data_IF_067660795480
#
_entry.id   IF_067660795480
#
_cell.length_a   1.000
_cell.length_b   1.000
_cell.length_c   1.000
_cell.angle_alpha   90.00
_cell.angle_beta   90.00
_cell.angle_gamma   90.00
#
_symmetry.space_group_name_H-M   'P 1'
#
loop_
_entity.id
_entity.type
_entity.pdbx_description
1 polymer ?
#
# COMPACT_ATOMS: atom_id res chain seq x y z
N UNK A 1 -33.58 7.79 -1.84
CA UNK A 1 -32.27 6.70 -1.34
C UNK A 1 -31.48 7.49 -2.93
N UNK A 2 -30.28 8.02 -2.75
CA UNK A 2 -28.90 8.28 -3.56
C UNK A 2 -28.67 6.64 -4.51
N UNK A 3 -28.83 7.35 -6.22
CA UNK A 3 -28.17 5.99 -6.63
C UNK A 3 -26.29 5.78 -6.07
N UNK A 4 -26.18 4.24 -6.74
CA UNK A 4 -25.04 4.21 -6.04
C UNK A 4 -24.13 4.96 -6.96
N UNK A 5 -22.77 5.25 -6.16
CA UNK A 5 -21.88 6.35 -6.90
C UNK A 5 -20.90 5.24 -7.19
N UNK A 6 -21.11 3.98 -7.54
CA UNK A 6 -19.81 3.15 -7.70
C UNK A 6 -18.50 2.65 -6.37
N UNK A 7 -18.64 3.86 -5.02
CA UNK A 7 -17.90 3.58 -4.19
C UNK A 7 -18.30 3.09 -2.92
N UNK A 8 -17.55 2.25 -2.23
CA UNK A 8 -17.51 1.44 -1.11
C UNK A 8 -18.02 -0.05 -1.64
N UNK A 9 -17.55 -0.39 -2.84
CA UNK A 9 -18.16 -1.53 -3.63
C UNK A 9 -17.74 -3.26 -2.63
N UNK A 10 -18.66 -3.76 -2.48
CA UNK A 10 -17.97 -5.42 -1.61
C UNK A 10 -19.46 -6.31 -2.35
N UNK A 11 -19.14 -7.23 -1.98
CA UNK A 11 -19.91 -9.17 -2.47
C UNK A 11 -21.20 -8.75 -2.18
N UNK A 12 -21.70 -7.81 -1.21
CA UNK A 12 -23.48 -7.39 -0.83
C UNK A 12 -23.77 -6.29 -1.84
N UNK A 13 -23.25 -5.99 -2.47
CA UNK A 13 -24.10 -4.39 -3.51
C UNK A 13 -23.24 -4.97 -4.62
N UNK A 14 -22.69 -5.69 -5.23
CA UNK A 14 -22.28 -6.04 -6.46
C UNK A 14 -23.15 -5.66 -7.50
N UNK A 15 -24.58 -6.15 -7.45
CA UNK A 15 -25.71 -6.33 -8.65
C UNK A 15 -26.16 -4.44 -8.67
N UNK A 16 -25.56 -3.52 -7.83
CA UNK A 16 -26.06 -2.56 -8.19
C UNK A 16 -25.36 -1.65 -9.44
N UNK A 17 -26.66 -1.22 -10.02
CA UNK A 17 -25.98 0.12 -11.49
C UNK A 17 -25.66 0.86 -10.55
N UNK A 18 -24.32 1.65 -11.50
CA UNK A 18 -23.52 2.73 -11.02
C UNK A 18 -23.11 3.42 -12.39
N UNK A 19 -23.29 5.55 -12.20
CA UNK A 19 -22.75 5.59 -13.18
C UNK A 19 -20.83 5.59 -13.58
N UNK A 20 -20.16 5.43 -12.45
CA UNK A 20 -18.82 5.98 -12.37
C UNK A 20 -18.28 5.18 -13.20
N UNK A 21 -17.18 5.56 -13.39
CA UNK A 21 -16.41 5.39 -15.15
C UNK A 21 -15.03 5.04 -14.62
N UNK A 22 -14.91 3.68 -14.51
CA UNK A 22 -13.89 2.55 -14.33
C UNK A 22 -12.97 2.76 -15.08
N UNK A 23 -11.47 3.01 -14.68
CA UNK A 23 -9.82 3.79 -15.65
C UNK A 23 -8.99 2.86 -15.05
N UNK A 24 -8.08 2.28 -15.65
CA UNK A 24 -6.87 1.40 -15.39
C UNK A 24 -5.33 2.11 -15.87
N UNK A 25 -4.87 2.13 -15.37
CA UNK A 25 -3.43 3.02 -15.89
C UNK A 25 -2.39 1.40 -15.16
N UNK A 26 -1.56 1.59 -16.83
CA UNK A 26 -0.63 0.52 -16.13
C UNK A 26 0.74 1.07 -17.54
N UNK A 27 2.36 0.19 -17.05
CA UNK A 27 3.18 0.75 -18.55
C UNK A 27 2.69 1.01 -19.54
N UNK A 28 1.50 0.19 -20.03
CA UNK A 28 0.94 -0.21 -21.45
C UNK A 28 -0.45 0.89 -21.72
N UNK A 29 -0.83 1.91 -20.52
CA UNK A 29 -1.72 3.27 -20.92
C UNK A 29 -1.67 3.87 -19.49
N UNK A 30 -0.36 4.71 -19.80
CA UNK A 30 0.08 5.77 -18.53
C UNK A 30 -0.86 6.46 -18.24
N UNK A 31 -1.63 6.99 -19.08
CA UNK A 31 -3.24 7.85 -18.68
C UNK A 31 -4.35 7.48 -18.13
N UNK A 32 -4.31 5.96 -18.71
CA UNK A 32 -5.53 5.07 -18.33
C UNK A 32 -7.02 5.78 -19.05
N UNK A 33 -6.53 6.35 -20.24
CA UNK A 33 -7.40 7.15 -21.44
C UNK A 33 -8.42 5.17 -21.90
N UNK A 34 -9.19 5.70 -22.30
CA UNK A 34 -10.14 4.86 -23.51
C UNK A 34 -9.75 4.27 -23.92
N UNK A 35 -9.28 3.44 -24.78
CA UNK A 35 -8.87 2.55 -25.98
C UNK A 35 -7.06 2.64 -25.98
N UNK A 36 -6.55 3.15 -24.99
CA UNK A 36 -4.92 3.66 -24.91
C UNK A 36 -4.35 2.50 -24.27
N UNK A 37 -4.48 1.17 -23.62
CA UNK A 37 -3.89 0.16 -23.59
C UNK A 37 -3.50 -0.59 -24.88
N UNK A 38 -2.04 -1.21 -24.64
CA UNK A 38 -1.52 -1.88 -25.93
C UNK A 38 -0.57 -1.48 -26.94
N UNK A 39 -1.37 0.02 -26.99
CA UNK A 39 -0.45 0.54 -28.17
C UNK A 39 1.18 0.30 -28.49
N UNK A 40 1.65 0.20 -27.43
CA UNK A 40 3.32 0.35 -27.96
C UNK A 40 4.02 -0.79 -29.10
N UNK A 41 4.76 -0.36 -29.51
CA UNK A 41 5.38 -1.32 -30.83
C UNK A 41 7.13 -1.30 -30.43
N UNK A 42 7.33 -0.60 -29.70
CA UNK A 42 9.07 -0.79 -29.40
C UNK A 42 9.67 -0.44 -28.20
N UNK A 43 8.54 -0.86 -26.85
CA UNK A 43 8.60 -1.08 -25.66
C UNK A 43 9.74 -1.63 -25.00
N UNK A 44 10.19 -1.83 -23.72
CA UNK A 44 10.98 -2.81 -23.40
C UNK A 44 10.93 -4.76 -23.36
N UNK A 45 9.81 -4.91 -23.54
CA UNK A 45 9.47 -5.90 -23.65
C UNK A 45 9.19 -6.65 -25.25
N UNK A 46 9.63 -5.57 -26.32
CA UNK A 46 9.73 -5.83 -27.61
C UNK A 46 10.50 -7.11 -27.94
N UNK A 47 11.37 -7.21 -27.44
CA UNK A 47 12.27 -8.24 -28.32
C UNK A 47 10.87 -9.69 -28.04
N UNK A 48 10.68 -9.74 -26.51
CA UNK A 48 9.81 -11.10 -26.06
C UNK A 48 8.79 -11.07 -26.81
N UNK A 49 8.23 -10.38 -27.30
CA UNK A 49 6.68 -10.41 -27.82
C UNK A 49 6.79 -9.95 -29.29
N UNK A 50 7.89 -10.19 -29.41
CA UNK A 50 8.49 -9.75 -31.44
C UNK A 50 7.49 -10.60 -32.63
N UNK A 51 6.65 -11.82 -32.20
CA UNK A 51 5.75 -12.24 -32.88
C UNK A 51 4.27 -11.96 -32.87
N UNK A 52 4.52 -11.28 -31.73
CA UNK A 52 2.94 -11.10 -31.18
C UNK A 52 2.29 -9.71 -31.69
N UNK A 53 3.55 -8.84 -31.45
CA UNK A 53 3.20 -7.09 -31.78
C UNK A 53 2.48 -6.09 -31.19
N UNK A 54 1.74 -4.97 -31.50
CA UNK A 54 0.88 -4.04 -31.28
C UNK A 54 -0.23 -4.69 -30.68
N UNK A 55 -0.82 -4.32 -29.73
CA UNK A 55 -2.27 -4.52 -29.32
C UNK A 55 -1.90 -5.85 -27.77
N UNK A 56 -0.38 -6.23 -27.69
CA UNK A 56 -0.02 -7.47 -26.82
C UNK A 56 0.86 -6.68 -26.00
N UNK A 57 1.73 -7.16 -24.80
CA UNK A 57 2.38 -7.31 -24.21
C UNK A 57 3.87 -6.26 -23.83
N UNK A 58 3.80 -5.11 -25.03
CA UNK A 58 5.10 -4.82 -25.83
C UNK A 58 6.00 -3.99 -24.79
N UNK A 59 5.03 -3.85 -23.68
CA UNK A 59 5.59 -2.60 -22.83
C UNK A 59 5.05 -2.77 -21.32
N UNK A 60 5.34 -3.79 -20.53
CA UNK A 60 4.75 -4.23 -19.36
C UNK A 60 5.10 -3.77 -18.11
N UNK A 61 6.17 -2.91 -18.43
CA UNK A 61 6.76 -2.62 -16.73
C UNK A 61 7.48 -1.31 -16.77
N UNK A 62 7.76 -0.61 -16.41
CA UNK A 62 8.87 0.51 -16.65
C UNK A 62 10.51 0.32 -15.81
N UNK A 63 11.13 1.00 -16.07
CA UNK A 63 12.39 1.11 -15.45
C UNK A 63 12.73 2.47 -14.43
N UNK A 64 13.50 2.23 -13.40
CA UNK A 64 13.37 3.76 -12.65
C UNK A 64 14.90 4.06 -12.50
N UNK A 65 15.36 4.72 -13.16
CA UNK A 65 16.76 4.87 -13.06
C UNK A 65 17.08 5.91 -11.52
N UNK A 66 18.94 6.13 -12.00
CA UNK A 66 19.14 5.77 -9.86
C UNK A 66 18.39 7.57 -9.31
N UNK A 67 17.91 7.46 -8.26
CA UNK A 67 17.29 8.70 -7.48
C UNK A 67 15.99 9.06 -8.21
N UNK A 68 15.27 8.43 -9.31
CA UNK A 68 14.77 8.58 -10.23
C UNK A 68 13.25 9.09 -9.31
N UNK A 69 12.40 9.80 -9.41
CA UNK A 69 11.24 9.46 -8.99
C UNK A 69 10.35 9.02 -10.09
N UNK A 70 9.51 7.48 -10.29
CA UNK A 70 8.77 7.61 -11.30
C UNK A 70 7.03 7.97 -10.91
N UNK A 71 6.13 9.03 -11.37
CA UNK A 71 5.19 8.94 -11.70
C UNK A 71 4.19 7.79 -12.11
N UNK A 72 3.73 7.09 -11.42
CA UNK A 72 3.06 5.62 -11.90
C UNK A 72 1.04 5.65 -11.68
N UNK A 73 0.50 7.01 -11.44
CA UNK A 73 -0.31 7.54 -11.57
C UNK A 73 -0.77 8.73 -11.66
N UNK A 74 -1.17 9.42 -12.39
CA UNK A 74 -1.42 10.95 -12.15
C UNK A 74 -2.79 11.56 -12.69
N UNK A 75 -3.97 11.21 -11.57
CA UNK A 75 -5.37 11.19 -11.55
C UNK A 75 -6.09 12.49 -11.49
N UNK A 76 -6.73 13.11 -12.39
CA UNK A 76 -7.90 14.28 -11.98
C UNK A 76 -9.06 14.12 -12.14
N UNK A 77 -10.03 14.50 -11.17
CA UNK A 77 -11.32 14.54 -10.70
C UNK A 77 -11.45 14.01 -9.39
N UNK A 78 -12.64 14.07 -8.70
CA UNK A 78 -13.24 13.40 -7.86
C UNK A 78 -13.29 11.72 -8.23
N UNK A 79 -12.85 10.97 -7.43
CA UNK A 79 -12.85 9.35 -7.65
C UNK A 79 -12.44 8.86 -6.63
N UNK A 80 -12.14 7.44 -6.49
CA UNK A 80 -11.34 6.60 -5.47
C UNK A 80 -10.38 5.75 -6.40
N UNK A 81 -9.07 5.28 -5.77
CA UNK A 81 -8.25 4.25 -6.12
C UNK A 81 -8.92 2.98 -5.42
N UNK A 82 -9.34 1.92 -6.65
CA UNK A 82 -9.98 0.70 -5.93
C UNK A 82 -9.13 -0.31 -5.60
N UNK A 83 -7.81 -1.05 -6.80
CA UNK A 83 -7.44 -1.19 -6.90
C UNK A 83 -5.58 -1.11 -7.20
N UNK A 84 -4.65 -1.38 -6.30
CA UNK A 84 -3.16 -1.06 -7.01
C UNK A 84 -2.82 -2.70 -6.62
N UNK A 85 -2.22 -3.13 -8.07
CA UNK A 85 -1.53 -4.39 -8.57
C UNK A 85 -0.08 -3.94 -8.91
N UNK A 86 1.14 -4.70 -8.18
CA UNK A 86 2.45 -4.16 -8.48
C UNK A 86 3.29 -5.36 -8.53
N UNK A 87 4.32 -5.69 -8.70
CA UNK A 87 5.76 -6.63 -8.66
C UNK A 87 6.65 -6.27 -8.78
N UNK A 88 7.76 -6.47 -8.22
CA UNK A 88 8.97 -6.21 -8.51
C UNK A 88 10.01 -6.86 -7.82
N UNK A 89 11.39 -6.92 -8.09
CA UNK A 89 12.10 -8.05 -7.05
C UNK A 89 12.39 -7.56 -6.42
N UNK A 90 12.44 -8.91 -4.86
CA UNK A 90 12.49 -8.43 -3.34
C UNK A 90 13.69 -7.54 -2.99
N UNK A 91 14.62 -7.41 -3.57
CA UNK A 91 16.07 -6.55 -3.54
C UNK A 91 15.77 -5.36 -3.26
N UNK A 92 14.23 -4.50 -4.12
CA UNK A 92 13.69 -3.36 -4.26
C UNK A 92 13.15 -2.93 -3.42
N UNK A 93 12.43 -3.83 -1.99
CA UNK A 93 11.39 -3.73 -1.44
C UNK A 93 11.09 -2.05 -0.52
N UNK A 94 12.67 -2.33 0.06
CA UNK A 94 13.39 -0.98 0.79
C UNK A 94 14.27 -0.43 0.19
N UNK A 95 14.35 -0.45 -1.48
CA UNK A 95 15.28 0.20 -2.18
C UNK A 95 14.08 1.31 -2.71
N UNK A 96 13.00 1.10 -2.83
CA UNK A 96 12.03 2.06 -3.30
C UNK A 96 11.20 2.73 -2.01
N UNK A 97 10.23 4.05 -2.27
CA UNK A 97 9.88 4.66 -1.40
C UNK A 97 8.30 4.81 -2.45
N UNK A 98 7.04 4.52 -1.86
CA UNK A 98 5.58 4.58 -2.22
C UNK A 98 5.26 5.95 -1.53
N UNK A 99 4.82 7.09 -2.78
CA UNK A 99 4.40 7.98 -2.24
C UNK A 99 2.77 8.14 -2.57
N UNK A 100 1.97 8.71 -2.28
CA UNK A 100 0.65 8.77 -2.29
C UNK A 100 0.25 10.43 -2.05
N UNK A 101 -0.57 11.45 -2.46
CA UNK A 101 -0.62 12.60 -2.59
C UNK A 101 -1.82 12.46 -3.21
N UNK A 102 -3.00 13.43 -1.62
CA UNK A 102 -4.83 13.61 -2.56
C UNK A 102 -4.21 15.54 -2.35
N UNK A 103 -5.35 15.66 -3.47
CA UNK A 103 -6.70 16.63 -3.59
C UNK A 103 -5.14 18.08 -4.06
N UNK A 104 -3.94 17.30 -4.71
CA UNK A 104 -2.82 18.56 -4.75
C UNK A 104 -2.05 19.28 -3.45
N UNK A 105 -2.20 18.57 -2.57
CA UNK A 105 -1.07 18.75 -1.39
C UNK A 105 -0.24 18.44 -1.18
N UNK A 106 0.73 19.21 -0.65
CA UNK A 106 2.50 19.53 -0.97
C UNK A 106 3.24 18.14 -0.57
N UNK A 107 2.34 17.54 0.68
CA UNK A 107 3.84 16.43 1.61
C UNK A 107 2.34 15.37 1.35
N UNK A 108 3.33 13.90 1.06
CA UNK A 108 2.42 12.68 1.03
C UNK A 108 1.59 12.67 2.01
N UNK A 109 0.76 11.97 1.55
CA UNK A 109 0.01 11.10 2.75
C UNK A 109 -0.13 9.95 3.10
N UNK A 110 0.65 9.30 2.04
CA UNK A 110 0.83 8.35 2.27
C UNK A 110 2.89 8.23 1.70
N UNK A 111 4.01 7.72 2.97
CA UNK A 111 5.15 7.45 3.09
C UNK A 111 5.66 6.48 3.21
N UNK A 112 5.68 5.78 2.66
CA UNK A 112 6.47 4.31 3.00
C UNK A 112 7.35 3.46 2.12
N UNK A 113 8.35 2.60 2.36
CA UNK A 113 9.13 1.52 1.64
C UNK A 113 8.04 0.64 1.11
N UNK A 114 8.32 0.47 -0.46
CA UNK A 114 7.26 0.35 -0.92
C UNK A 114 6.77 -1.45 -0.52
N UNK A 115 7.83 -2.03 0.11
CA UNK A 115 7.25 -3.92 0.45
C UNK A 115 6.47 -3.69 1.96
N UNK A 116 7.28 -2.72 2.56
CA UNK A 116 6.35 -2.58 4.20
C UNK A 116 5.08 -2.63 3.35
N UNK A 117 4.36 -1.47 3.02
CA UNK A 117 3.19 -0.93 2.43
C UNK A 117 2.14 -2.42 2.21
N UNK A 118 2.99 -3.39 1.34
CA UNK A 118 2.45 -4.44 1.29
C UNK A 118 2.60 -6.25 2.35
N UNK A 119 2.86 -4.92 3.72
CA UNK A 119 2.70 -6.20 4.61
C UNK A 119 4.26 -7.02 4.68
N UNK A 120 4.99 -6.94 3.47
CA UNK A 120 6.57 -7.44 3.26
C UNK A 120 7.36 -6.63 4.08
N UNK A 121 8.00 -6.68 5.35
CA UNK A 121 8.82 -6.35 5.87
C UNK A 121 10.02 -6.76 5.89
N UNK A 122 11.31 -6.46 6.02
CA UNK A 122 12.49 -7.34 6.04
C UNK A 122 13.10 -7.38 4.31
N UNK A 123 12.68 -7.19 3.79
CA UNK A 123 12.81 -7.49 2.05
C UNK A 123 12.68 -9.18 1.73
N UNK A 124 12.01 -9.87 2.38
CA UNK A 124 11.92 -11.36 2.54
C UNK A 124 10.35 -11.47 2.48
N UNK A 125 9.92 -12.45 1.53
CA UNK A 125 8.99 -12.56 0.73
C UNK A 125 8.09 -13.71 1.86
N UNK A 126 6.56 -12.92 2.06
CA UNK A 126 6.15 -13.53 3.13
C UNK A 126 4.23 -13.71 1.74
N UNK A 127 3.68 -14.57 1.97
CA UNK A 127 2.49 -14.32 1.20
C UNK A 127 1.27 -13.96 1.98
N UNK A 128 0.57 -12.88 1.92
CA UNK A 128 -0.63 -12.17 2.82
C UNK A 128 -1.86 -12.57 1.86
N UNK A 129 -2.84 -12.89 3.31
CA UNK A 129 -4.60 -12.88 3.08
C UNK A 129 -4.93 -12.40 3.86
N UNK A 130 -5.10 -10.76 3.19
CA UNK A 130 -6.32 -10.03 4.39
C UNK A 130 -7.05 -9.68 3.22
N UNK A 131 -7.93 -8.61 3.63
CA UNK A 131 -9.21 -7.22 3.14
C UNK A 131 -8.47 -6.71 2.18
N UNK A 132 -7.32 -5.85 2.98
CA UNK A 132 -6.99 -4.87 2.24
C UNK A 132 -5.60 -5.00 1.76
N UNK A 133 -5.34 -5.97 1.96
CA UNK A 133 -3.88 -6.22 1.12
C UNK A 133 -3.90 -7.87 0.91
N UNK A 134 -3.22 -8.15 -0.23
CA UNK A 134 -2.90 -9.43 -0.59
C UNK A 134 -1.47 -9.24 -1.33
N UNK A 135 -0.43 -10.22 -0.75
CA UNK A 135 0.76 -11.04 -1.37
C UNK A 135 0.58 -12.11 -1.86
N UNK A 136 -0.30 -12.61 -3.39
CA UNK A 136 0.11 -13.63 -4.54
C UNK A 136 1.69 -14.11 -4.30
N UNK A 137 1.54 -15.46 -4.89
CA UNK A 137 2.77 -15.88 -5.30
C UNK A 137 3.22 -15.26 -6.96
N UNK A 138 4.37 -14.78 -7.07
CA UNK A 138 5.65 -14.68 -6.20
C UNK A 138 5.94 -13.39 -6.13
N UNK A 139 5.24 -12.40 -4.73
CA UNK A 139 5.65 -11.23 -4.97
C UNK A 139 4.34 -10.67 -5.44
N UNK A 140 3.52 -11.03 -6.04
CA UNK A 140 2.55 -10.11 -6.28
C UNK A 140 1.38 -9.25 -5.59
N UNK A 141 2.09 -8.31 -5.39
CA UNK A 141 1.83 -7.33 -4.66
C UNK A 141 0.30 -6.76 -5.08
N UNK A 142 -0.87 -6.67 -4.13
CA UNK A 142 -2.45 -6.15 -4.23
C UNK A 142 -2.66 -5.46 -2.91
N UNK A 143 -3.08 -4.24 -3.33
CA UNK A 143 -4.44 -3.29 -2.28
C UNK A 143 -4.89 -3.39 -2.33
N UNK A 144 -6.56 -3.40 -1.74
CA UNK A 144 -7.87 -3.07 -2.05
C UNK A 144 -8.19 -2.23 -1.08
N UNK A 145 -7.49 -1.17 -0.83
CA UNK A 145 -7.95 0.35 0.44
C UNK A 145 -8.58 0.75 -0.90
N UNK A 146 -9.55 1.39 -0.37
CA UNK A 146 -10.37 2.43 -1.09
C UNK A 146 -9.76 3.85 -0.90
N UNK A 147 -9.27 4.27 -1.81
CA UNK A 147 -8.74 5.64 -1.75
C UNK A 147 -9.24 6.46 -2.10
N UNK A 148 -10.48 7.24 -1.59
CA UNK A 148 -10.88 8.89 -2.25
C UNK A 148 -10.24 9.93 -2.50
N UNK A 149 -10.40 10.71 -3.32
CA UNK A 149 -9.59 11.91 -3.69
C UNK A 149 -10.91 12.97 -4.12
N UNK A 150 -10.89 14.00 -3.73
CA UNK A 150 -11.62 15.34 -4.49
C UNK A 150 -11.64 15.85 -5.70
N UNK A 151 -9.87 16.11 -6.21
CA UNK A 151 -9.73 16.80 -6.99
C UNK A 151 -8.92 16.04 -7.61
N UNK A 152 -7.81 15.47 -7.06
CA UNK A 152 -6.54 14.81 -7.42
C UNK A 152 -5.83 13.45 -6.56
N UNK A 153 -5.26 12.88 -7.30
CA UNK A 153 -4.27 11.33 -6.77
C UNK A 153 -3.21 11.25 -7.75
N UNK A 154 -2.42 11.52 -6.98
CA UNK A 154 -0.80 11.18 -7.41
C UNK A 154 -0.22 9.72 -6.76
N UNK A 155 0.04 9.17 -7.41
CA UNK A 155 1.24 7.90 -6.84
C UNK A 155 2.64 7.86 -7.55
N UNK A 156 3.86 8.03 -6.68
CA UNK A 156 4.89 7.66 -7.27
C UNK A 156 5.90 7.26 -6.54
N UNK A 157 6.66 6.77 -7.21
CA UNK A 157 7.56 5.76 -6.64
C UNK A 157 8.89 6.15 -7.01
N UNK A 158 9.67 6.46 -5.52
CA UNK A 158 11.44 7.01 -5.76
C UNK A 158 12.54 6.05 -5.35
N UNK A 159 13.22 6.12 -6.65
CA UNK A 159 14.27 5.01 -6.23
C UNK A 159 15.50 5.42 -5.04
N UNK A 160 15.59 5.11 -4.64
CA UNK A 160 16.74 6.01 -3.19
C UNK A 160 18.02 5.11 -3.91
N UNK A 161 18.32 4.72 -4.58
CA UNK A 161 19.95 4.04 -4.80
C UNK A 161 20.41 4.37 -6.09
N UNK A 162 21.46 4.44 -5.97
CA UNK A 162 22.53 4.20 -7.02
C UNK A 162 22.30 3.64 -8.26
N UNK A 163 21.93 2.41 -8.04
CA UNK A 163 20.88 1.12 -9.72
C UNK A 163 19.95 1.57 -9.88
N UNK A 164 19.85 1.23 -11.27
CA UNK A 164 18.85 0.91 -11.98
C UNK A 164 17.82 0.18 -12.07
N UNK A 165 16.55 0.56 -11.34
CA UNK A 165 15.32 -0.96 -11.14
C UNK A 165 15.07 -0.90 -12.80
N UNK A 166 15.04 -2.29 -13.11
CA UNK A 166 14.52 -3.07 -14.36
C UNK A 166 13.33 -4.00 -13.60
N UNK A 167 12.23 -3.66 -14.39
CA UNK A 167 11.05 -4.17 -14.29
C UNK A 167 10.44 -3.84 -13.69
N UNK A 168 9.40 -2.70 -12.96
CA UNK A 168 8.71 -2.61 -12.39
C UNK A 168 7.13 -2.64 -13.12
N UNK A 169 6.41 -3.91 -12.62
CA UNK A 169 5.39 -3.93 -13.37
C UNK A 169 4.06 -3.66 -12.05
N UNK A 170 3.26 -3.04 -12.40
CA UNK A 170 2.19 -1.95 -12.31
C UNK A 170 0.67 -2.03 -13.16
N UNK A 171 -0.36 -1.82 -12.04
CA UNK A 171 -1.85 -1.64 -12.47
C UNK A 171 -2.13 -0.57 -11.32
N UNK A 172 -2.98 -0.01 -11.35
CA UNK A 172 -3.38 1.37 -10.45
C UNK A 172 -5.13 1.06 -11.22
N UNK A 173 -6.45 0.77 -10.52
CA UNK A 173 -7.46 0.61 -11.19
C UNK A 173 -7.98 1.76 -9.98
N UNK A 174 -8.91 2.46 -10.71
CA UNK A 174 -9.65 3.73 -10.10
C UNK A 174 -10.94 3.90 -10.80
N UNK A 175 -12.16 4.63 -10.19
CA UNK A 175 -12.98 4.90 -10.47
C UNK A 175 -13.37 6.33 -10.27
N UNK A 176 -13.79 7.23 -11.50
CA UNK A 176 -13.88 8.40 -11.91
C UNK A 176 -15.53 8.68 -10.70
N UNK A 177 -15.84 9.47 -10.19
CA UNK A 177 -17.34 9.38 -9.12
C UNK A 177 -17.70 10.45 -8.61
N UNK A 178 -18.22 11.22 -8.01
CA UNK A 178 -18.66 12.32 -7.14
C UNK A 178 -18.40 11.17 -5.58
N UNK A 179 -17.59 12.09 -4.93
CA UNK A 179 -16.73 11.66 -3.23
C UNK A 179 -17.82 12.55 -2.53
N UNK A 180 -18.64 11.80 -1.80
CA UNK A 180 -19.34 12.37 -0.85
C UNK A 180 -18.13 13.26 0.69
N UNK A 181 -18.95 14.10 1.27
CA UNK A 181 -18.13 14.51 2.26
C UNK A 181 -17.50 13.75 3.32
N UNK A 182 -18.43 12.46 3.25
CA UNK A 182 -18.07 11.87 4.70
C UNK A 182 -17.02 10.50 4.31
N UNK A 183 -16.02 11.08 3.28
CA UNK A 183 -14.83 10.12 2.85
C UNK A 183 -13.83 10.36 3.46
N UNK A 184 -12.89 10.09 4.14
CA UNK A 184 -11.81 10.20 4.42
C UNK A 184 -10.59 9.92 3.22
N UNK A 185 -9.69 10.36 3.83
CA UNK A 185 -8.55 10.01 2.78
C UNK A 185 -7.64 9.08 3.78
N UNK A 186 -6.53 7.98 2.93
CA UNK A 186 -6.18 6.86 3.30
C UNK A 186 -4.58 7.85 3.49
N UNK A 187 -4.34 7.69 4.69
CA UNK A 187 -2.60 7.62 5.56
C UNK A 187 -2.07 6.30 5.65
N UNK A 188 -0.44 6.50 5.76
CA UNK A 188 -0.03 5.27 6.18
C UNK A 188 1.38 5.90 5.90
N UNK A 189 2.08 5.92 7.63
CA UNK A 189 3.69 6.21 7.98
C UNK A 189 4.39 4.68 8.39
N UNK A 190 5.58 4.79 7.90
CA UNK A 190 6.41 4.19 8.16
C UNK A 190 7.88 4.63 9.17
N UNK A 191 7.81 3.31 10.24
CA UNK A 191 9.10 3.99 11.06
C UNK A 191 9.93 2.46 11.83
N UNK A 192 10.99 3.06 12.02
CA UNK A 192 11.94 2.51 12.43
C UNK A 192 12.80 2.53 13.69
N UNK A 193 12.74 1.65 14.61
CA UNK A 193 13.57 1.90 15.66
C UNK A 193 14.76 0.56 15.53
N UNK A 194 16.23 0.74 15.32
CA UNK A 194 17.43 -0.39 14.86
C UNK A 194 18.44 0.17 15.48
N UNK A 195 18.63 -0.21 16.83
CA UNK A 195 18.22 -1.08 17.69
C UNK A 195 16.82 -0.42 18.18
N UNK A 196 16.02 -0.76 19.25
CA UNK A 196 15.08 -0.17 19.84
C UNK A 196 15.80 -0.68 21.40
N UNK A 197 15.80 0.34 21.90
CA UNK A 197 16.24 -0.25 23.57
C UNK A 197 15.33 -0.71 24.40
N UNK A 198 15.67 -1.60 25.78
CA UNK A 198 15.21 -2.19 26.46
C UNK A 198 14.15 -1.23 27.02
N UNK A 199 13.02 -1.22 27.87
CA UNK A 199 11.68 -0.88 28.07
C UNK A 199 11.86 0.34 27.18
N UNK A 200 12.13 0.68 26.30
CA UNK A 200 11.85 2.18 25.46
C UNK A 200 10.82 1.86 24.03
N UNK A 201 9.78 2.70 24.54
CA UNK A 201 9.04 2.67 23.13
C UNK A 201 9.14 2.93 21.84
N UNK A 202 8.59 2.03 20.70
CA UNK A 202 8.54 1.97 19.45
C UNK A 202 7.22 2.65 19.15
N UNK A 203 7.11 3.80 18.47
CA UNK A 203 5.91 4.89 17.85
C UNK A 203 5.37 4.19 16.45
N UNK A 204 4.51 3.79 16.72
CA UNK A 204 3.86 3.34 15.11
C UNK A 204 3.24 4.19 14.26
N UNK A 205 2.48 5.48 15.38
CA UNK A 205 1.98 6.50 14.64
C UNK A 205 2.39 8.02 15.31
N UNK A 206 2.46 8.64 14.84
CA UNK A 206 2.42 10.15 15.69
C UNK A 206 1.63 11.31 14.36
N UNK A 207 2.08 12.37 15.28
CA UNK A 207 1.27 13.66 14.61
C UNK A 207 0.05 13.29 13.51
N UNK A 208 -0.77 12.71 14.04
CA UNK A 208 -2.12 13.15 13.10
C UNK A 208 -2.87 13.87 14.27
N UNK A 209 -3.68 14.92 13.40
CA UNK A 209 -4.71 16.29 14.29
C UNK A 209 -5.80 15.95 12.91
N UNK A 210 -7.20 15.89 14.07
CA UNK A 210 -8.39 15.77 13.08
C UNK A 210 -8.97 14.75 12.96
N UNK A 211 -10.45 14.45 12.74
CA UNK A 211 -10.81 13.55 12.97
C UNK A 211 -10.94 11.91 11.70
N UNK A 212 -10.87 11.02 12.60
CA UNK A 212 -10.60 9.38 11.59
C UNK A 212 -10.47 8.56 12.26
N UNK A 213 -10.36 7.03 11.85
CA UNK A 213 -10.22 6.09 11.49
C UNK A 213 -8.88 5.19 11.99
N UNK A 214 -8.23 4.59 12.78
CA UNK A 214 -7.23 3.90 12.87
C UNK A 214 -7.37 2.36 12.41
N UNK A 215 -7.01 2.29 11.17
CA UNK A 215 -8.02 0.77 10.32
C UNK A 215 -6.82 -0.21 10.24
N UNK A 216 -5.42 -0.11 10.62
CA UNK A 216 -4.39 -1.19 10.35
C UNK A 216 -3.01 -0.66 11.03
N UNK A 217 -2.57 -2.48 11.37
CA UNK A 217 -0.39 -2.12 11.47
C UNK A 217 -0.50 -3.40 11.21
N UNK A 218 0.81 -2.97 10.58
CA UNK A 218 1.91 -4.03 10.43
C UNK A 218 2.87 -4.22 11.18
N UNK A 219 3.26 -5.15 11.41
CA UNK A 219 4.88 -4.69 12.48
C UNK A 219 5.77 -6.15 11.97
N UNK A 220 7.36 -5.71 11.35
CA UNK A 220 7.80 -6.16 11.26
C UNK A 220 9.01 -6.55 12.02
N UNK A 221 9.45 -7.15 12.67
CA UNK A 221 10.47 -7.46 14.39
C UNK A 221 11.30 -8.23 13.93
N UNK A 222 12.54 -8.04 14.41
CA UNK A 222 13.82 -9.00 14.57
C UNK A 222 14.35 -9.19 16.02
N UNK A 223 14.14 -10.05 16.08
CA UNK A 223 14.97 -10.51 17.83
C UNK A 223 16.02 -10.71 17.49
N UNK A 224 16.65 -10.14 18.77
CA UNK A 224 18.47 -10.13 18.77
C UNK A 224 18.73 -10.83 20.35
N UNK A 225 17.35 -11.25 21.25
CA UNK A 225 17.62 -11.46 22.48
C UNK A 225 17.14 -12.91 23.15
N UNK A 226 17.08 -13.59 24.04
CA UNK A 226 16.74 -15.14 23.76
C UNK A 226 15.29 -14.46 24.93
N UNK A 227 14.18 -15.99 25.24
CA UNK A 227 12.73 -15.05 25.84
C UNK A 227 12.45 -14.56 25.06
N UNK A 228 10.78 -14.60 25.76
CA UNK A 228 9.62 -13.67 25.05
C UNK A 228 9.78 -12.37 25.16
N UNK A 229 9.65 -11.48 23.73
CA UNK A 229 10.00 -10.28 23.59
C UNK A 229 8.82 -9.58 23.43
N UNK A 230 7.57 -10.13 23.49
CA UNK A 230 5.66 -9.48 23.10
C UNK A 230 5.12 -9.06 24.45
N UNK A 231 5.86 -8.79 25.28
CA UNK A 231 5.24 -8.40 26.83
C UNK A 231 4.85 -6.35 26.82
N UNK A 232 5.50 -6.02 25.60
CA UNK A 232 4.69 -4.81 25.37
C UNK A 232 3.63 -4.44 25.38
N UNK A 233 2.86 -3.23 25.59
CA UNK A 233 1.51 -3.73 25.43
C UNK A 233 1.57 -2.32 24.07
N UNK A 234 0.37 -2.37 23.48
CA UNK A 234 -0.05 -1.44 22.88
C UNK A 234 -0.67 -0.46 23.49
N UNK A 235 -0.21 1.02 23.20
CA UNK A 235 -0.86 2.67 23.96
C UNK A 235 -1.57 3.22 22.18
N UNK A 236 -2.95 3.97 22.81
CA UNK A 236 -3.10 4.86 21.78
C UNK A 236 -3.74 5.92 22.64
N UNK A 237 -3.00 7.36 22.56
CA UNK A 237 -3.14 8.52 22.86
C UNK A 237 -4.07 9.31 22.49
N UNK A 238 -4.89 9.67 22.41
CA UNK A 238 -6.45 10.19 21.74
C UNK A 238 -6.93 11.38 22.20
N UNK A 239 -7.42 12.46 21.69
CA UNK A 239 -7.81 13.77 21.88
C UNK A 239 -7.32 14.49 23.09
N UNK A 240 -5.87 14.41 23.03
CA UNK A 240 -5.51 15.43 24.13
C UNK A 240 -5.48 14.85 25.50
N UNK A 241 -4.92 13.69 25.13
CA UNK A 241 -4.31 12.66 26.12
C UNK A 241 -3.26 12.97 26.86
N UNK A 242 -2.47 13.04 27.82
CA UNK A 242 -1.49 13.54 28.35
C UNK A 242 -0.32 12.25 28.65
N UNK A 243 -0.25 12.05 30.44
CA UNK A 243 0.35 10.98 30.31
C UNK A 243 0.04 9.37 30.71
N UNK A 244 -0.97 9.61 30.58
CA UNK A 244 -1.60 8.31 30.17
C UNK A 244 -2.48 7.61 28.67
N UNK A 245 -2.62 6.76 28.57
CA UNK A 245 -3.43 6.59 27.29
C UNK A 245 -4.99 6.25 27.48
N UNK A 246 -5.58 6.64 26.44
CA UNK A 246 -6.93 5.97 26.25
C UNK A 246 -7.47 4.72 26.46
N UNK A 247 -6.35 4.04 25.44
CA UNK A 247 -6.60 2.29 25.53
C UNK A 247 -5.10 2.25 25.48
N UNK A 248 -5.05 1.17 26.44
CA UNK A 248 -3.64 -0.06 27.03
C UNK A 248 -4.31 -1.24 26.76
N UNK A 249 -3.20 -1.87 25.97
CA UNK A 249 -3.40 -3.13 25.72
C UNK A 249 -2.87 -4.21 27.11
N UNK A 250 -2.47 -5.40 26.54
CA UNK A 250 -2.36 -6.16 27.58
C UNK A 250 -0.32 -6.88 26.56
N UNK A 251 -0.47 -6.89 25.54
CA UNK A 251 0.72 -7.66 25.14
C UNK A 251 0.55 -7.51 23.68
N UNK A 252 2.04 -7.46 22.56
CA UNK A 252 2.26 -7.16 21.58
C UNK A 252 1.46 -8.90 21.16
N UNK A 253 1.00 -9.59 21.40
CA UNK A 253 0.60 -10.37 20.62
C UNK A 253 -0.97 -10.49 20.67
N UNK A 254 -1.85 -9.99 22.14
CA UNK A 254 -2.67 -10.01 22.31
C UNK A 254 -3.33 -9.00 21.80
N UNK A 255 -2.68 -7.67 20.87
CA UNK A 255 -3.13 -6.95 19.86
C UNK A 255 -3.35 -7.33 18.99
N UNK A 256 -2.68 -8.43 18.17
CA UNK A 256 -2.74 -8.92 16.84
C UNK A 256 -3.68 -10.08 17.44
N UNK A 257 -4.45 -11.06 18.26
CA UNK A 257 -5.21 -11.38 18.55
C UNK A 257 -5.00 -12.56 18.25
N UNK A 258 -3.48 -13.13 18.68
CA UNK A 258 -2.87 -14.54 19.61
C UNK A 258 -3.14 -14.34 20.96
N UNK A 259 -2.30 -15.32 21.65
CA UNK A 259 -1.94 -15.24 23.00
C UNK A 259 -1.03 -16.08 23.49
N UNK A 260 -0.79 -16.27 24.36
CA UNK A 260 0.42 -16.72 24.79
C UNK A 260 2.24 -16.98 23.63
N UNK A 261 2.23 -15.91 24.21
CA UNK A 261 3.86 -15.79 23.27
C UNK A 261 3.63 -16.22 22.01
N UNK A 262 2.29 -16.51 21.43
CA UNK A 262 2.30 -16.90 19.89
C UNK A 262 2.87 -18.56 19.85
N UNK A 263 2.80 -19.43 20.86
CA UNK A 263 3.10 -20.46 20.53
C UNK A 263 2.39 -21.26 20.03
N UNK A 264 2.66 -21.99 18.71
CA UNK A 264 2.10 -23.04 17.98
C UNK A 264 3.41 -23.37 16.97
N UNK A 265 3.70 -24.94 16.77
CA UNK A 265 2.83 -25.86 17.84
C UNK A 265 3.63 -25.70 19.35
N UNK A 266 3.53 -26.35 20.34
CA UNK A 266 4.37 -25.74 21.81
C UNK A 266 5.64 -26.12 21.68
N UNK A 267 6.17 -25.67 22.24
CA UNK A 267 7.88 -25.27 22.46
C UNK A 267 8.10 -24.09 21.29
N UNK A 268 7.32 -24.17 20.30
CA UNK A 268 7.50 -22.57 18.75
C UNK A 268 7.02 -21.91 18.99
N UNK A 269 7.65 -21.06 19.49
CA UNK A 269 7.50 -19.18 19.02
C UNK A 269 7.28 -19.08 17.64
N UNK A 270 5.72 -18.71 17.34
CA UNK A 270 6.01 -17.45 16.55
C UNK A 270 6.30 -18.45 14.82
N UNK A 271 5.05 -18.81 13.90
CA UNK A 271 5.68 -18.89 12.22
C UNK A 271 4.86 -17.35 11.83
#
# INVERSE_FOLDING_TARGET
MEPFNGLGTHLGNLSRLSSAETHSISPENFTGERGSGGMSVDGPAAESARELGQGWKVSPFINIGPHETAVIADIDGPGAIQHIWLTVHPTWWRRLVLRVYWDNEETPSIETPLGDFFANGWCERCNISSIPVAVNPAGGFNSYWEMPFRKHARIEIENLTLDSLKGLYYQVTYALTDVPDDRAYLHAQWRRSNPLGCMDVHTLLAGVLGQGHYVGTYIAWGVNTTGWWGEGEIKFYLDGDGEFPTICGTGTEDYFGGAWNFEHPKGEYGV
#
